data_IF_559337197988
#
_entry.id   IF_559337197988
#
_cell.length_a   1.000
_cell.length_b   1.000
_cell.length_c   1.000
_cell.angle_alpha   90.00
_cell.angle_beta   90.00
_cell.angle_gamma   90.00
#
_symmetry.space_group_name_H-M   'P 1'
#
loop_
_entity.id
_entity.type
_entity.pdbx_description
1 polymer ?
#
# COMPACT_ATOMS: atom_id res chain seq x y z
N UNK A 1 10.18 -20.67 -9.69
CA UNK A 1 8.97 -20.53 -8.98
C UNK A 1 8.30 -19.97 -9.71
N UNK A 2 6.60 -20.35 -9.74
CA UNK A 2 5.24 -19.89 -10.04
C UNK A 2 4.52 -19.32 -9.00
N UNK A 3 3.94 -17.67 -9.12
CA UNK A 3 2.87 -17.04 -8.22
C UNK A 3 1.85 -17.48 -8.14
N UNK A 4 0.69 -18.19 -7.17
CA UNK A 4 -0.27 -17.97 -7.58
C UNK A 4 -1.33 -17.30 -6.44
N UNK A 5 -1.91 -16.24 -6.69
CA UNK A 5 -2.96 -15.22 -5.75
C UNK A 5 -4.25 -15.92 -5.71
N UNK A 6 -4.40 -16.10 -4.40
CA UNK A 6 -5.71 -16.90 -3.97
C UNK A 6 -6.86 -15.60 -3.23
N UNK A 7 -7.70 -15.51 -3.61
CA UNK A 7 -9.28 -14.50 -3.44
C UNK A 7 -9.86 -15.53 -1.89
N UNK A 8 -9.74 -15.52 -1.13
CA UNK A 8 -10.52 -16.24 -0.16
C UNK A 8 -11.69 -15.25 0.80
N UNK A 9 -13.03 -15.84 0.79
CA UNK A 9 -13.84 -14.63 1.72
C UNK A 9 -13.31 -14.51 2.59
N UNK A 10 -13.77 -13.71 3.50
CA UNK A 10 -13.46 -13.91 5.40
C UNK A 10 -14.21 -14.94 6.50
N UNK A 11 -15.25 -15.16 5.83
CA UNK A 11 -15.74 -16.25 6.52
C UNK A 11 -14.99 -17.63 6.17
N UNK A 12 -13.79 -17.73 5.64
CA UNK A 12 -13.01 -19.03 5.77
C UNK A 12 -11.97 -18.40 6.04
N UNK A 13 -11.72 -17.48 6.48
CA UNK A 13 -9.72 -17.01 6.85
C UNK A 13 -9.30 -17.58 7.81
N UNK A 14 -9.95 -17.89 9.15
CA UNK A 14 -9.50 -18.92 10.07
C UNK A 14 -9.04 -20.49 9.54
N UNK A 15 -10.01 -20.75 9.03
CA UNK A 15 -10.31 -22.32 8.62
C UNK A 15 -8.66 -22.50 7.33
N UNK A 16 -8.68 -21.51 6.23
CA UNK A 16 -7.88 -21.68 5.05
C UNK A 16 -6.53 -20.94 6.09
N UNK A 17 -6.01 -20.11 7.08
CA UNK A 17 -5.03 -19.97 7.34
C UNK A 17 -4.60 -21.32 8.16
N UNK A 18 -5.34 -22.03 9.13
CA UNK A 18 -5.06 -22.99 9.81
C UNK A 18 -4.77 -24.47 8.77
N UNK A 19 -4.81 -24.47 7.43
CA UNK A 19 -4.97 -25.21 6.52
C UNK A 19 -3.26 -24.90 5.96
N UNK A 20 -2.72 -23.92 5.53
CA UNK A 20 -1.46 -22.89 6.02
C UNK A 20 -0.36 -23.22 6.40
N UNK A 21 -1.02 -23.50 8.03
CA UNK A 21 0.28 -23.99 9.08
C UNK A 21 0.44 -24.75 9.07
N UNK A 22 0.19 -26.00 7.95
CA UNK A 22 0.78 -27.20 8.45
C UNK A 22 1.73 -27.53 7.10
N UNK A 23 2.12 -26.21 6.32
CA UNK A 23 2.94 -26.50 5.60
C UNK A 23 4.13 -25.81 6.27
N UNK A 24 5.43 -26.14 5.61
CA UNK A 24 6.91 -25.15 5.87
C UNK A 24 6.69 -23.90 5.52
N UNK A 25 7.18 -22.96 6.22
CA UNK A 25 7.55 -21.53 6.12
C UNK A 25 8.36 -21.50 4.93
N UNK A 26 8.82 -22.60 4.60
CA UNK A 26 10.60 -22.75 3.23
C UNK A 26 9.27 -23.37 2.19
N UNK A 27 8.13 -23.53 2.23
CA UNK A 27 7.66 -24.30 1.35
C UNK A 27 6.25 -22.94 0.74
N UNK A 28 5.69 -22.73 1.66
CA UNK A 28 4.23 -21.87 1.73
C UNK A 28 4.90 -20.21 2.54
N UNK A 29 5.11 -19.14 1.84
CA UNK A 29 4.89 -17.76 2.19
C UNK A 29 3.73 -16.96 2.12
N UNK A 30 3.08 -16.75 3.13
CA UNK A 30 2.07 -15.34 3.37
C UNK A 30 2.67 -14.56 2.83
N UNK A 31 1.72 -13.88 1.90
CA UNK A 31 2.34 -12.21 1.46
C UNK A 31 1.05 -11.79 1.89
N UNK A 32 1.29 -10.82 2.72
CA UNK A 32 0.18 -10.24 3.24
C UNK A 32 -0.12 -8.92 2.21
N UNK A 33 -1.08 -9.12 1.11
CA UNK A 33 -1.70 -8.36 0.26
C UNK A 33 -1.72 -6.96 1.08
N UNK A 34 -1.74 -5.65 1.69
CA UNK A 34 -2.41 -4.77 1.72
C UNK A 34 -3.88 -4.55 1.05
N UNK A 35 -4.80 -4.59 0.98
CA UNK A 35 -5.95 -4.30 0.52
C UNK A 35 -5.45 -2.71 -0.34
N UNK A 36 -5.98 -3.24 -1.74
CA UNK A 36 -5.40 -1.93 -2.49
C UNK A 36 -6.44 -0.75 -2.10
N UNK A 37 -5.75 0.20 -1.55
CA UNK A 37 -6.48 2.04 -1.75
C UNK A 37 -5.60 2.25 -2.42
N UNK A 38 -7.21 3.47 -2.53
CA UNK A 38 -6.66 3.85 -3.70
C UNK A 38 -5.43 5.65 -3.65
N UNK A 39 -4.74 5.96 -4.34
CA UNK A 39 -3.54 6.67 -3.88
C UNK A 39 -4.24 8.33 -3.09
N UNK A 40 -5.19 8.28 -3.43
CA UNK A 40 -6.30 9.63 -2.47
C UNK A 40 -6.65 8.58 -1.16
N UNK A 41 -7.19 7.75 -0.76
CA UNK A 41 -7.53 7.31 0.25
C UNK A 41 -6.30 6.99 0.98
N UNK A 42 -4.61 6.36 0.57
CA UNK A 42 -3.84 6.57 1.09
C UNK A 42 -2.81 7.81 1.25
N UNK A 43 -3.01 8.84 0.61
CA UNK A 43 -2.37 10.16 1.18
C UNK A 43 -3.54 10.36 2.41
N UNK A 44 -4.42 10.30 2.30
CA UNK A 44 -5.61 10.72 3.48
C UNK A 44 -5.12 10.13 4.51
N UNK A 45 -5.03 8.63 4.87
CA UNK A 45 -4.88 7.89 5.82
C UNK A 45 -3.42 8.25 6.62
N UNK A 46 -2.52 9.11 5.82
CA UNK A 46 -1.48 9.66 6.75
C UNK A 46 -1.52 10.64 7.35
N UNK A 47 -1.50 10.87 8.99
CA UNK A 47 -1.89 11.74 9.77
C UNK A 47 -0.71 13.28 8.91
N UNK A 48 -1.50 14.38 9.11
CA UNK A 48 -0.73 15.10 8.76
C UNK A 48 -0.39 15.53 7.13
N UNK A 49 -0.87 14.56 6.25
CA UNK A 49 -0.60 14.99 4.90
C UNK A 49 -1.40 15.61 4.54
N UNK A 50 -2.58 15.92 4.61
CA UNK A 50 -3.56 16.77 3.95
C UNK A 50 -3.32 18.57 4.10
N UNK A 51 -2.70 18.80 5.79
CA UNK A 51 -2.20 19.98 6.18
C UNK A 51 -0.58 20.30 5.35
N UNK A 52 0.05 19.17 5.37
CA UNK A 52 0.86 19.41 4.57
C UNK A 52 1.09 20.27 2.96
N UNK A 53 0.44 19.28 2.54
CA UNK A 53 -0.52 19.60 1.02
C UNK A 53 -0.87 21.09 0.96
N UNK A 54 -1.83 21.19 1.84
CA UNK A 54 -2.56 22.58 2.12
C UNK A 54 -0.98 23.76 2.00
N UNK A 55 -0.43 23.24 3.13
CA UNK A 55 0.82 24.57 3.28
C UNK A 55 1.63 24.76 1.84
N UNK A 56 2.36 23.23 1.22
CA UNK A 56 3.17 23.38 -0.44
C UNK A 56 2.30 24.55 -0.64
N UNK A 57 0.94 24.49 -0.94
CA UNK A 57 0.16 25.09 -2.29
C UNK A 57 0.25 26.19 -1.30
N UNK A 58 0.78 27.24 -0.48
CA UNK A 58 0.50 28.55 0.10
C UNK A 58 2.37 28.99 0.04
N UNK A 59 3.30 27.63 -0.46
CA UNK A 59 4.20 27.94 -0.36
C UNK A 59 5.04 29.08 -1.63
N UNK A 60 5.58 30.61 -1.28
CA UNK A 60 6.23 31.18 -2.71
C UNK A 60 6.36 30.44 -4.11
N UNK A 61 6.18 30.32 -5.05
CA UNK A 61 6.73 30.23 -6.29
C UNK A 61 8.21 29.87 -6.37
N UNK A 62 9.08 31.11 -5.56
CA UNK A 62 10.26 31.36 -6.01
C UNK A 62 11.27 29.84 -5.70
N UNK A 63 11.09 29.37 -4.55
CA UNK A 63 11.17 27.85 -3.91
C UNK A 63 10.64 26.79 -4.69
N UNK A 64 9.75 26.49 -6.04
CA UNK A 64 9.33 25.73 -6.54
C UNK A 64 10.43 25.32 -7.59
N UNK A 65 10.33 23.56 -8.15
CA UNK A 65 10.50 23.32 -9.29
C UNK A 65 9.24 23.31 -10.29
N UNK A 66 9.71 23.67 -11.55
CA UNK A 66 8.94 23.47 -12.67
C UNK A 66 8.88 22.03 -13.03
N UNK A 67 8.34 21.26 -13.61
CA UNK A 67 7.89 20.23 -14.57
C UNK A 67 8.98 19.55 -15.43
N UNK A 68 9.88 20.38 -16.01
CA UNK A 68 10.55 20.84 -16.54
C UNK A 68 12.10 20.02 -15.83
N UNK A 69 11.84 20.55 -14.67
CA UNK A 69 13.07 20.80 -13.98
C UNK A 69 13.62 19.37 -12.90
N UNK A 70 12.47 18.57 -12.89
CA UNK A 70 12.25 17.44 -12.08
C UNK A 70 13.54 15.98 -13.22
N UNK A 71 14.28 15.91 -11.86
CA UNK A 71 15.02 14.70 -12.38
C UNK A 71 14.17 13.25 -12.11
N UNK A 72 13.93 12.50 -13.08
CA UNK A 72 12.93 11.10 -13.55
C UNK A 72 13.72 10.21 -13.09
#
# INVERSE_FOLDING_TARGET
MKTVTLKIDDSVNEKFTWLLEHFSTNEIKILEQSEYVSDDEYLRNINGMVQSIHDAQQEPQEGGVTLDKLEW
#
